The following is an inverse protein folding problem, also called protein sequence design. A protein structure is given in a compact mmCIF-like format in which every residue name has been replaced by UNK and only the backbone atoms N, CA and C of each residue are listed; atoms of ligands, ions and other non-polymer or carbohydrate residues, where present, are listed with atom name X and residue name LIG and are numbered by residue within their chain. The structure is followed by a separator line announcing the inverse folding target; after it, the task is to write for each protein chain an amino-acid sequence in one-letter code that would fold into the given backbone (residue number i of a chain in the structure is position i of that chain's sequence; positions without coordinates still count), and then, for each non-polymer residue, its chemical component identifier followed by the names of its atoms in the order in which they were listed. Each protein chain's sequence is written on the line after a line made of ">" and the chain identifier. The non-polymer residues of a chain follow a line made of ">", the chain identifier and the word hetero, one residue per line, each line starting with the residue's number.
data_IF_518612807886
#
_entry.id   IF_518612807886
#
_cell.length_a   1.000
_cell.length_b   1.000
_cell.length_c   1.000
_cell.angle_alpha   90.00
_cell.angle_beta   90.00
_cell.angle_gamma   90.00
#
_symmetry.space_group_name_H-M   'P 1'
#
loop_
_entity.id
_entity.type
_entity.pdbx_description
1 polymer ?
#
# COMPACT_ATOMS: atom_id res chain seq x y z
N UNK A 1 -9.97 -5.78 -8.97
CA UNK A 1 -9.17 -5.03 -7.91
C UNK A 1 -8.02 -5.51 -8.67
N UNK A 2 -7.21 -4.83 -8.37
CA UNK A 2 -5.29 -4.80 -9.01
C UNK A 2 -4.75 -5.28 -7.94
N UNK A 3 -3.94 -6.49 -8.24
CA UNK A 3 -3.21 -6.82 -6.70
C UNK A 3 -1.59 -5.71 -6.83
N UNK A 4 -0.81 -5.57 -5.42
CA UNK A 4 0.13 -4.68 -4.98
C UNK A 4 1.53 -5.08 -4.93
N UNK A 5 2.53 -4.93 -5.50
CA UNK A 5 3.73 -5.68 -5.56
C UNK A 5 4.40 -4.33 -5.49
N UNK A 6 5.41 -4.23 -4.43
CA UNK A 6 6.36 -3.01 -3.99
C UNK A 6 7.60 -3.00 -4.28
N UNK A 7 8.27 -2.44 -5.04
CA UNK A 7 9.80 -2.23 -5.46
C UNK A 7 10.36 -1.42 -5.26
N UNK A 8 10.59 -0.66 -4.01
CA UNK A 8 10.30 0.51 -3.71
C UNK A 8 12.04 0.93 -3.95
N UNK A 9 12.23 2.04 -4.44
CA UNK A 9 13.56 2.65 -4.65
C UNK A 9 14.58 2.88 -3.47
N UNK A 10 16.06 2.95 -3.44
CA UNK A 10 16.80 3.84 -2.18
C UNK A 10 16.01 5.00 -1.43
N UNK A 11 15.17 5.76 -2.62
CA UNK A 11 14.84 7.07 -1.50
C UNK A 11 13.92 6.73 -0.46
N UNK A 12 14.38 7.25 0.73
CA UNK A 12 13.48 7.48 2.19
C UNK A 12 12.51 7.07 1.99
N UNK A 13 11.29 7.98 1.45
CA UNK A 13 9.58 8.02 1.05
C UNK A 13 9.45 6.63 0.46
N UNK A 14 10.08 6.32 -0.89
CA UNK A 14 9.54 5.61 -1.28
C UNK A 14 9.92 3.78 -0.30
N UNK A 15 10.76 3.96 0.46
CA UNK A 15 11.14 2.43 1.47
C UNK A 15 9.93 2.67 2.79
N UNK A 16 9.69 3.84 3.11
CA UNK A 16 8.74 4.21 4.35
C UNK A 16 7.42 3.87 3.66
N UNK A 17 6.97 4.45 2.92
CA UNK A 17 6.04 4.23 1.86
C UNK A 17 6.00 2.57 1.81
N UNK A 18 6.75 1.78 1.12
CA UNK A 18 6.27 0.33 0.71
C UNK A 18 6.35 -0.43 2.46
N UNK A 19 6.91 0.01 3.45
CA UNK A 19 6.97 -0.45 4.02
C UNK A 19 5.20 0.02 4.94
N UNK A 20 4.63 1.33 4.89
CA UNK A 20 3.56 1.48 5.69
C UNK A 20 3.02 0.55 4.68
N UNK A 21 2.61 0.30 3.31
CA UNK A 21 1.42 -0.12 2.77
C UNK A 21 1.71 -1.75 3.05
N UNK A 22 2.68 -2.46 2.74
CA UNK A 22 2.94 -4.04 2.91
C UNK A 22 2.78 -4.21 4.50
N UNK A 23 3.71 -3.52 5.73
CA UNK A 23 3.49 -3.92 6.92
C UNK A 23 2.51 -3.43 7.76
N UNK A 24 2.48 -2.73 7.92
CA UNK A 24 1.34 -1.84 8.42
C UNK A 24 -0.33 -1.97 7.79
N UNK A 25 -0.23 -1.57 6.60
CA UNK A 25 -1.67 -1.25 6.09
C UNK A 25 -2.03 -3.15 5.82
N UNK A 26 -0.92 -3.60 5.23
CA UNK A 26 -1.10 -4.89 4.38
C UNK A 26 -1.50 -4.58 3.70
N UNK A 27 -1.72 -4.26 2.35
CA UNK A 27 -2.04 -3.99 0.95
C UNK A 27 -1.83 -4.50 -0.33
N UNK A 28 -0.59 -5.07 0.24
CA UNK A 28 0.51 -5.78 -0.71
C UNK A 28 1.77 -5.98 -0.36
N UNK A 29 2.52 -6.51 -1.14
CA UNK A 29 3.86 -7.64 -0.43
C UNK A 29 5.06 -6.48 -1.25
N UNK A 30 5.94 -6.17 -0.17
CA UNK A 30 6.86 -5.47 -1.08
C UNK A 30 7.99 -6.96 -1.37
N UNK A 31 8.79 -6.20 -2.13
CA UNK A 31 9.62 -7.07 -2.84
C UNK A 31 10.93 -7.69 -2.09
N UNK A 32 11.44 -8.52 -1.39
CA UNK A 32 12.70 -8.80 -0.99
C UNK A 32 13.89 -8.61 -1.87
N UNK A 33 15.30 -7.52 -1.16
CA UNK A 33 15.99 -7.64 -1.76
C UNK A 33 17.04 -8.47 -1.27
N UNK A 34 17.87 -8.77 -2.13
CA UNK A 34 19.29 -9.44 -1.47
C UNK A 34 20.03 -8.92 -0.47
N UNK A 35 20.61 -9.68 0.29
CA UNK A 35 21.12 -9.07 1.51
C UNK A 35 22.39 -8.82 1.28
N UNK A 36 23.08 -9.13 0.33
CA UNK A 36 24.33 -8.70 0.03
C UNK A 36 24.37 -7.78 -1.24
N UNK A 37 23.41 -7.56 -2.24
CA UNK A 37 23.90 -6.97 -3.40
C UNK A 37 22.54 -5.67 -3.19
N UNK A 38 21.52 -5.76 -2.69
CA UNK A 38 20.62 -4.92 -2.56
C UNK A 38 19.33 -4.72 -3.49
N UNK A 39 19.89 -5.68 -4.70
CA UNK A 39 19.15 -5.76 -5.84
C UNK A 39 17.77 -6.75 -5.68
N UNK A 40 16.93 -6.50 -6.84
CA UNK A 40 15.89 -6.99 -6.71
C UNK A 40 16.15 -8.47 -8.05
N UNK A 41 15.87 -9.68 -7.66
CA UNK A 41 15.62 -11.02 -8.28
C UNK A 41 14.52 -11.08 -9.35
N UNK A 42 14.85 -11.51 -10.08
CA UNK A 42 13.63 -12.18 -11.21
C UNK A 42 12.82 -12.83 -10.08
N UNK A 43 13.37 -14.00 -9.53
CA UNK A 43 12.84 -14.79 -8.46
C UNK A 43 11.93 -14.15 -7.80
N UNK A 44 12.75 -13.01 -6.88
CA UNK A 44 12.44 -12.48 -5.41
C UNK A 44 10.49 -11.62 -5.64
N UNK A 45 11.07 -11.09 -7.28
CA UNK A 45 9.62 -10.78 -8.05
C UNK A 45 8.89 -11.99 -8.24
N UNK A 46 9.16 -12.45 -8.94
CA UNK A 46 7.90 -13.79 -9.31
C UNK A 46 7.26 -14.46 -8.05
N UNK A 47 7.94 -14.56 -7.11
CA UNK A 47 7.76 -15.16 -5.67
C UNK A 47 6.48 -13.91 -5.20
N UNK A 48 7.14 -12.66 -5.23
CA UNK A 48 6.07 -11.89 -4.56
C UNK A 48 4.53 -11.74 -5.63
N UNK A 49 5.05 -11.87 -6.55
CA UNK A 49 3.55 -11.72 -7.56
C UNK A 49 2.75 -12.79 -7.66
N UNK A 50 3.54 -14.03 -7.58
CA UNK A 50 2.37 -15.61 -7.32
C UNK A 50 2.18 -15.48 -6.45
N UNK A 51 2.32 -14.80 -5.11
CA UNK A 51 1.64 -14.64 -3.47
C UNK A 51 0.14 -13.93 -4.17
N UNK A 52 0.67 -12.91 -4.38
CA UNK A 52 -0.49 -11.61 -4.16
C UNK A 52 -1.84 -12.16 -5.88
N UNK A 53 -0.89 -13.28 -6.68
CA UNK A 53 -2.06 -13.39 -7.51
C UNK A 53 -2.74 -15.08 -7.32
N UNK A 54 -2.09 -15.43 -6.39
CA UNK A 54 -2.89 -17.09 -5.78
C UNK A 54 -3.99 -16.95 -5.09
N UNK A 55 -5.04 -17.55 -5.13
CA UNK A 55 -6.13 -17.64 -4.89
C UNK A 55 -6.28 -18.53 -3.35
N UNK A 56 -4.98 -19.11 -3.26
CA UNK A 56 -5.47 -20.29 -2.22
C UNK A 56 -4.43 -19.81 -0.78
N UNK A 57 -3.35 -18.87 -1.72
CA UNK A 57 -2.97 -18.30 -0.87
C UNK A 57 -3.24 -16.89 0.10
N UNK A 58 -2.90 -17.87 1.72
CA UNK A 58 -3.21 -17.00 2.96
C UNK A 58 -2.89 -15.49 2.98
N UNK A 59 -1.71 -15.45 2.32
CA UNK A 59 -0.94 -14.04 3.03
C UNK A 59 -1.93 -13.03 1.36
N UNK A 60 -1.63 -13.78 0.15
CA UNK A 60 -2.71 -13.22 -0.97
C UNK A 60 -4.31 -12.78 -1.25
N UNK A 61 -5.05 -13.33 -0.20
CA UNK A 61 -6.27 -13.30 0.03
C UNK A 61 -6.18 -12.34 1.46
N UNK A 62 -5.28 -11.72 2.26
CA UNK A 62 -5.09 -11.02 3.29
C UNK A 62 -5.05 -9.63 2.97
N UNK A 63 -4.19 -9.63 1.68
CA UNK A 63 -3.76 -8.38 1.23
C UNK A 63 -4.78 -7.47 0.65
N UNK A 64 -5.33 -9.12 -0.07
CA UNK A 64 -6.67 -8.31 -0.92
C UNK A 64 -7.90 -7.86 -0.50
N UNK A 65 -7.91 -8.14 0.85
CA UNK A 65 -9.11 -7.81 1.74
C UNK A 65 -9.06 -6.88 2.38
N UNK A 66 -7.72 -6.27 2.81
CA UNK A 66 -7.11 -5.28 2.77
C UNK A 66 -7.22 -4.56 2.12
N UNK A 67 -6.47 -4.22 0.80
CA UNK A 67 -6.99 -3.55 -0.33
C UNK A 67 -8.24 -2.98 -0.32
N UNK A 68 -9.16 -3.84 -0.22
CA UNK A 68 -10.78 -3.59 -0.83
C UNK A 68 -11.13 -2.85 0.40
N UNK A 69 -11.10 -3.35 1.85
CA UNK A 69 -11.49 -1.99 2.99
C UNK A 69 -11.03 -0.68 3.00
N UNK A 70 -9.16 -0.70 2.84
CA UNK A 70 -8.81 0.62 2.30
C UNK A 70 -9.30 1.66 1.21
N UNK A 71 -9.83 0.90 -0.02
CA UNK A 71 -10.24 1.51 -1.00
C UNK A 71 -11.95 1.77 -1.22
N UNK A 72 -12.14 1.15 -0.07
CA UNK A 72 -13.62 1.91 -0.17
C UNK A 72 -13.77 2.79 1.24
N UNK A 73 -12.77 2.75 2.09
CA UNK A 73 -12.61 3.65 3.28
C UNK A 73 -12.13 4.64 2.57
N UNK A 74 -11.03 4.53 1.53
CA UNK A 74 -10.72 6.25 1.03
C UNK A 74 -11.69 6.32 -0.07
N UNK A 75 -12.46 6.45 -0.60
CA UNK A 75 -13.56 5.99 -1.73
C UNK A 75 -15.25 6.45 -0.78
N UNK A 76 -15.45 6.45 0.57
CA UNK A 76 -16.48 6.71 1.42
C UNK A 76 -16.65 8.19 0.50
N UNK A 77 -17.80 8.32 0.45
CA UNK A 77 -18.30 9.59 0.19
C UNK A 77 -18.27 11.56 0.92
N UNK A 78 -17.48 11.03 1.76
CA UNK A 78 -17.61 11.95 3.28
C UNK A 78 -16.06 12.16 3.67
N UNK A 79 -15.28 11.66 3.33
CA UNK A 79 -13.93 11.26 3.72
C UNK A 79 -12.98 12.35 3.34
N UNK A 80 -13.21 12.97 2.07
CA UNK A 80 -12.27 14.02 1.26
C UNK A 80 -12.74 15.07 1.29
N UNK A 81 -14.24 15.64 0.83
CA UNK A 81 -14.82 16.35 1.59
C UNK A 81 -14.71 17.37 2.93
N UNK A 82 -15.23 16.18 3.78
CA UNK A 82 -15.11 16.33 5.35
C UNK A 82 -13.99 17.24 5.71
N UNK A 83 -12.78 16.64 5.44
CA UNK A 83 -11.18 17.18 5.12
C UNK A 83 -11.05 18.30 4.61
N UNK A 84 -11.00 19.02 3.47
CA UNK A 84 -11.59 19.93 3.17
C UNK A 84 -12.17 21.35 3.86
N UNK A 85 -13.77 20.72 3.80
CA UNK A 85 -14.54 21.60 4.46
C UNK A 85 -14.01 22.11 6.05
N UNK A 86 -13.90 21.10 6.32
CA UNK A 86 -13.33 21.57 8.10
C UNK A 86 -11.98 22.47 8.15
N UNK A 87 -10.97 22.26 6.82
CA UNK A 87 -9.56 23.25 6.84
C UNK A 87 -10.40 24.24 5.95
N UNK A 88 -11.29 24.32 5.75
CA UNK A 88 -11.71 25.83 4.99
C UNK A 88 -12.63 26.18 6.38
N UNK A 89 -13.35 25.89 6.78
CA UNK A 89 -14.25 26.38 8.23
C UNK A 89 -13.63 26.90 9.13
N UNK A 90 -12.13 26.51 9.30
CA UNK A 90 -11.05 26.72 10.62
C UNK A 90 -9.92 28.05 9.96
N UNK A 91 -9.92 28.18 8.60
CA UNK A 91 -9.71 29.41 7.88
C UNK A 91 -10.55 30.38 7.72
N UNK A 92 -12.20 30.22 7.78
CA UNK A 92 -12.65 31.35 7.60
C UNK A 92 -12.95 31.61 9.51
N UNK A 93 -12.82 31.15 10.55
CA UNK A 93 -13.11 31.23 11.60
C UNK A 93 -11.86 32.10 12.08
N UNK A 94 -10.67 32.30 11.25
CA UNK A 94 -9.37 33.12 11.91
C UNK A 94 -9.97 34.44 11.63
N UNK A 95 -10.40 34.91 10.45
CA UNK A 95 -11.03 35.88 9.92
C UNK A 95 -11.89 36.60 11.02
#
# INVERSE_FOLDING_TARGET
>A
MCQLVFLPRVDPDHIMNARMMSNKLKVGIKVEKGDEDGLFTKESVCKAVKIVMDDENEVGREVRANHAKLRNFLLSSNLESSCVDNFCQKLYDLL
#
